data_IF_704628850895
#
_entry.id   IF_704628850895
#
_cell.length_a   1.000
_cell.length_b   1.000
_cell.length_c   1.000
_cell.angle_alpha   90.00
_cell.angle_beta   90.00
_cell.angle_gamma   90.00
#
_symmetry.space_group_name_H-M   'P 1'
#
loop_
_entity.id
_entity.type
_entity.pdbx_description
1 polymer ?
#
# COMPACT_ATOMS: atom_id res chain seq x y z
N UNK A 1 13.67 10.01 6.48
CA UNK A 1 13.91 9.29 5.43
C UNK A 1 15.79 9.51 5.66
N UNK A 2 16.84 9.73 6.10
CA UNK A 2 17.84 9.74 6.20
C UNK A 2 18.11 8.46 7.31
N UNK A 3 16.85 8.47 8.46
CA UNK A 3 17.56 7.38 9.24
C UNK A 3 17.31 5.06 8.78
N UNK A 4 16.89 5.84 7.85
CA UNK A 4 15.99 4.41 7.53
C UNK A 4 17.58 3.75 5.60
N UNK A 5 17.77 5.05 5.53
CA UNK A 5 19.11 4.32 4.69
C UNK A 5 20.86 4.24 5.40
N UNK A 6 20.68 5.40 6.52
CA UNK A 6 22.34 5.04 7.47
C UNK A 6 22.27 3.44 7.91
N UNK A 7 21.01 3.39 8.31
CA UNK A 7 20.43 1.66 8.66
C UNK A 7 20.69 0.55 7.77
N UNK A 8 20.57 1.23 6.44
CA UNK A 8 20.54 -0.10 5.20
C UNK A 8 22.26 -0.14 4.82
N UNK A 9 23.01 1.25 4.63
CA UNK A 9 24.60 1.41 4.70
C UNK A 9 25.26 0.33 5.65
N UNK A 10 25.14 0.11 6.69
CA UNK A 10 25.16 0.04 7.92
C UNK A 10 25.48 -1.39 7.70
N UNK A 11 24.61 -1.93 7.20
CA UNK A 11 24.36 -3.72 6.65
C UNK A 11 24.82 -4.35 5.61
N UNK A 12 25.61 -3.11 4.95
CA UNK A 12 26.66 -3.53 3.71
C UNK A 12 25.80 -3.17 2.66
N UNK A 13 24.76 -2.46 2.22
CA UNK A 13 24.21 -1.84 0.90
C UNK A 13 25.30 -0.81 0.41
N UNK A 14 25.33 -1.52 -1.03
CA UNK A 14 26.46 -0.77 -1.89
C UNK A 14 25.61 -0.62 -3.25
N UNK A 15 25.13 0.95 -3.11
CA UNK A 15 24.95 1.54 -4.45
C UNK A 15 24.38 0.53 -5.82
N UNK A 16 22.91 1.55 -6.40
CA UNK A 16 22.77 1.78 -7.66
C UNK A 16 22.00 1.07 -8.38
N UNK A 17 22.37 -1.02 -7.85
CA UNK A 17 22.29 -1.53 -9.32
C UNK A 17 20.98 -2.83 -8.54
N UNK A 18 20.75 -2.60 -7.50
CA UNK A 18 19.50 -3.86 -7.14
C UNK A 18 18.73 -3.48 -6.09
N UNK A 19 17.22 -2.45 -5.85
CA UNK A 19 16.52 -2.27 -5.33
C UNK A 19 15.81 -2.89 -4.10
N UNK A 20 15.65 -3.10 -2.87
CA UNK A 20 15.26 -3.53 -2.21
C UNK A 20 13.52 -2.76 -1.89
N UNK A 21 13.09 -2.97 -2.43
CA UNK A 21 11.07 -2.51 -2.65
C UNK A 21 10.38 -3.08 -0.94
N UNK A 22 10.73 -2.76 0.12
CA UNK A 22 9.44 -2.74 0.99
C UNK A 22 8.30 -2.17 0.22
N UNK A 23 7.18 -2.80 0.39
CA UNK A 23 6.15 -2.77 -0.86
C UNK A 23 5.29 -1.20 -0.10
N UNK A 24 6.01 0.06 0.07
CA UNK A 24 5.48 1.29 0.67
C UNK A 24 5.17 2.13 -0.47
N UNK A 25 4.65 1.27 -1.51
CA UNK A 25 4.03 2.19 -2.65
C UNK A 25 2.54 1.92 -2.66
N UNK A 26 2.27 1.46 -1.64
CA UNK A 26 0.28 0.64 -1.48
C UNK A 26 -0.14 0.76 -0.01
N UNK A 27 0.91 1.18 0.46
CA UNK A 27 0.42 0.64 2.41
C UNK A 27 -0.41 0.92 3.16
N UNK A 28 -1.55 1.90 2.37
CA UNK A 28 -2.37 2.30 3.65
C UNK A 28 -4.18 2.16 3.38
N UNK A 29 -4.05 1.38 2.39
CA UNK A 29 -5.17 0.96 1.91
C UNK A 29 -6.57 0.86 3.09
N UNK A 30 -6.55 0.35 3.95
CA UNK A 30 -7.48 0.52 4.82
C UNK A 30 -7.93 1.56 5.65
N UNK A 31 -6.47 2.18 6.15
CA UNK A 31 -6.75 4.05 6.95
C UNK A 31 -7.33 4.68 5.67
N UNK A 32 -6.46 4.58 4.75
CA UNK A 32 -7.14 6.06 4.10
C UNK A 32 -8.54 5.53 3.29
N UNK A 33 -9.14 4.60 3.47
CA UNK A 33 -10.57 4.33 3.28
C UNK A 33 -11.64 4.67 4.37
N UNK A 34 -11.29 4.62 5.64
CA UNK A 34 -11.61 4.59 6.82
C UNK A 34 -11.58 6.50 7.55
N UNK A 35 -10.12 6.85 6.88
CA UNK A 35 -9.81 8.62 7.20
C UNK A 35 -10.95 9.32 6.60
N UNK A 36 -10.88 9.17 5.03
CA UNK A 36 -11.83 10.40 5.18
C UNK A 36 -13.59 10.50 4.80
N UNK A 37 -14.04 9.19 5.47
CA UNK A 37 -15.33 9.28 5.77
C UNK A 37 -15.48 9.58 7.34
N UNK A 38 -14.57 8.75 8.29
CA UNK A 38 -14.80 8.39 9.89
C UNK A 38 -13.28 8.75 10.90
N UNK A 39 -12.33 9.23 10.02
CA UNK A 39 -11.23 8.88 10.73
C UNK A 39 -10.64 7.57 11.23
N UNK A 40 -9.15 7.08 11.40
CA UNK A 40 -8.65 5.87 11.71
C UNK A 40 -7.79 6.47 12.74
N UNK A 41 -8.14 6.01 14.16
CA UNK A 41 -6.74 6.21 15.40
C UNK A 41 -5.52 5.03 15.41
N UNK A 42 -5.18 4.13 14.62
CA UNK A 42 -4.34 3.66 14.27
C UNK A 42 -3.90 2.68 15.84
N UNK A 43 -5.34 2.43 16.56
CA UNK A 43 -5.08 1.26 17.88
C UNK A 43 -4.86 2.60 18.76
N UNK A 44 -4.76 3.68 18.13
CA UNK A 44 -4.67 4.39 19.73
C UNK A 44 -5.71 4.65 20.74
N UNK A 45 -5.87 4.67 21.26
CA UNK A 45 -6.91 3.82 22.60
C UNK A 45 -7.38 5.12 23.11
N UNK A 46 -8.90 5.41 22.81
CA UNK A 46 -9.60 6.26 23.64
C UNK A 46 -9.83 7.95 23.05
N UNK A 47 -9.03 7.65 22.15
CA UNK A 47 -9.19 8.59 21.07
C UNK A 47 -10.62 8.55 19.64
N UNK A 48 -11.49 9.72 19.73
CA UNK A 48 -12.35 9.44 18.64
C UNK A 48 -11.77 10.03 17.59
N UNK A 49 -12.26 8.85 16.32
CA UNK A 49 -11.51 8.70 15.01
C UNK A 49 -12.16 10.38 13.95
N UNK A 50 -13.66 10.66 14.57
CA UNK A 50 -13.64 11.84 14.22
C UNK A 50 -12.62 13.07 14.02
N UNK A 51 -12.18 13.28 15.63
CA UNK A 51 -11.48 14.02 15.97
C UNK A 51 -10.12 14.36 15.02
N UNK A 52 -9.68 13.44 14.43
CA UNK A 52 -8.17 12.99 13.97
C UNK A 52 -8.72 12.57 12.38
N UNK A 53 -9.81 12.63 11.79
CA UNK A 53 -10.18 12.86 10.48
C UNK A 53 -9.61 14.04 9.84
N UNK A 54 -9.95 15.52 10.30
CA UNK A 54 -9.45 16.52 10.01
C UNK A 54 -7.93 16.40 9.60
N UNK A 55 -6.96 16.19 10.42
CA UNK A 55 -5.65 15.88 10.89
C UNK A 55 -5.22 14.99 9.41
N UNK A 56 -6.17 13.39 9.26
CA UNK A 56 -5.54 12.90 8.55
C UNK A 56 -6.32 13.24 7.01
N UNK A 57 -7.11 14.02 6.94
CA UNK A 57 -7.59 14.87 5.41
C UNK A 57 -6.75 15.60 4.94
N UNK A 58 -6.07 16.19 5.80
CA UNK A 58 -5.14 17.37 5.48
C UNK A 58 -3.81 17.13 5.09
N UNK A 59 -3.48 15.51 5.57
CA UNK A 59 -2.36 14.98 4.85
C UNK A 59 -2.45 14.57 3.29
N UNK A 60 -1.91 15.33 2.56
CA UNK A 60 -1.56 14.66 0.94
C UNK A 60 -1.46 12.96 0.66
N UNK A 61 -0.29 12.86 2.04
CA UNK A 61 -0.05 11.40 1.39
C UNK A 61 -1.66 10.50 1.26
N UNK A 62 -2.26 10.85 2.33
CA UNK A 62 -3.65 9.72 2.28
C UNK A 62 -4.10 9.92 0.86
N UNK A 63 -3.78 10.91 0.05
CA UNK A 63 -5.09 10.84 -1.11
C UNK A 63 -3.63 10.00 -2.01
N UNK A 64 -2.68 9.56 -1.70
CA UNK A 64 -1.34 8.77 -2.41
C UNK A 64 -1.92 7.38 -2.63
N UNK A 65 -2.48 7.27 -1.20
CA UNK A 65 -2.88 5.83 -1.08
C UNK A 65 -4.14 5.47 -1.77
N UNK A 66 -4.67 6.20 -1.97
CA UNK A 66 -6.14 5.37 -2.91
C UNK A 66 -6.09 4.43 -4.23
N UNK A 67 -6.86 3.94 -4.30
CA UNK A 67 -6.56 2.90 -5.18
C UNK A 67 -6.69 3.35 -6.45
N UNK A 68 -5.65 2.63 -7.42
CA UNK A 68 -5.26 2.21 -8.71
C UNK A 68 -6.17 2.27 -9.35
N UNK A 69 -6.46 2.46 -10.38
CA UNK A 69 -7.91 1.90 -11.15
C UNK A 69 -7.09 0.71 -12.20
N UNK A 70 -6.09 0.66 -12.76
CA UNK A 70 -5.71 -0.35 -13.14
C UNK A 70 -5.26 -1.82 -12.71
N UNK A 71 -5.20 -1.71 -11.17
CA UNK A 71 -4.92 -2.87 -10.36
C UNK A 71 -6.43 -3.22 -9.59
N UNK A 72 -7.03 -2.54 -8.88
CA UNK A 72 -8.55 -2.97 -8.86
C UNK A 72 -9.86 -3.20 -9.54
N UNK A 73 -9.73 -2.78 -10.80
CA UNK A 73 -11.12 -2.30 -11.72
C UNK A 73 -12.25 -1.83 -11.21
N UNK A 74 -12.96 -3.02 -11.46
CA UNK A 74 -14.17 -2.92 -11.43
C UNK A 74 -14.75 -3.24 -10.02
N UNK A 75 -13.55 -3.66 -8.56
CA UNK A 75 -14.05 -4.68 -7.76
C UNK A 75 -14.94 -3.17 -6.90
N UNK A 76 -15.54 -3.48 -6.06
CA UNK A 76 -16.47 -2.71 -5.37
C UNK A 76 -15.91 -2.50 -4.03
N UNK A 77 -15.24 -1.03 -3.60
CA UNK A 77 -14.61 -0.79 -2.66
C UNK A 77 -15.26 0.01 -1.42
N UNK A 78 -16.27 0.54 -1.54
CA UNK A 78 -17.15 0.87 -0.71
C UNK A 78 -18.27 0.94 -1.22
N UNK A 79 -19.72 0.05 -0.46
CA UNK A 79 -20.50 0.16 -0.88
C UNK A 79 -21.43 0.86 0.35
N UNK A 80 -22.60 1.68 -0.17
CA UNK A 80 -23.39 2.36 0.50
C UNK A 80 -24.67 2.07 0.17
N UNK A 81 -25.71 2.22 1.01
CA UNK A 81 -27.29 2.34 0.29
C UNK A 81 -27.85 2.92 -0.73
N UNK A 82 -27.07 4.16 -1.24
CA UNK A 82 -27.07 4.96 -2.70
C UNK A 82 -26.26 4.82 -3.39
N UNK A 83 -25.23 4.28 -3.18
CA UNK A 83 -24.26 4.45 -4.23
C UNK A 83 -23.27 2.81 -4.10
N UNK A 84 -22.59 2.54 -4.83
CA UNK A 84 -21.51 1.43 -4.83
C UNK A 84 -20.57 2.26 -5.36
N UNK A 85 -19.07 2.51 -5.06
CA UNK A 85 -17.92 2.92 -5.55
C UNK A 85 -16.47 1.78 -6.02
N UNK A 86 -16.17 1.84 -7.00
CA UNK A 86 -14.89 0.95 -7.25
C UNK A 86 -13.85 1.92 -7.53
N UNK A 87 -12.74 2.18 -8.00
CA UNK A 87 -11.30 2.71 -7.90
C UNK A 87 -11.52 3.57 -9.10
N UNK A 88 -12.23 3.40 -10.45
CA UNK A 88 -12.76 4.74 -11.13
C UNK A 88 -13.87 5.62 -10.52
N UNK A 89 -14.35 5.23 -9.53
CA UNK A 89 -15.13 6.47 -8.95
C UNK A 89 -14.86 7.38 -7.53
N UNK A 90 -13.78 7.22 -7.27
CA UNK A 90 -12.60 7.64 -6.01
C UNK A 90 -13.06 9.41 -6.01
N UNK A 91 -12.85 10.23 -6.87
CA UNK A 91 -13.17 11.23 -7.49
C UNK A 91 -14.71 11.40 -7.06
N UNK A 92 -15.41 10.82 -7.40
CA UNK A 92 -17.22 10.98 -6.71
C UNK A 92 -17.27 10.89 -5.68
N UNK A 93 -16.92 9.74 -4.83
CA UNK A 93 -16.49 9.20 -3.57
C UNK A 93 -15.76 10.55 -2.52
N UNK A 94 -14.63 11.18 -3.24
CA UNK A 94 -14.50 12.18 -1.79
C UNK A 94 -15.09 13.16 -1.79
N UNK A 95 -16.10 13.69 -3.25
CA UNK A 95 -16.97 14.85 -3.03
C UNK A 95 -18.24 13.95 -2.28
N UNK A 96 -18.77 12.89 -2.49
CA UNK A 96 -20.20 12.56 -1.60
C UNK A 96 -20.04 12.37 0.08
N UNK A 97 -18.61 12.30 0.39
CA UNK A 97 -18.42 12.18 2.12
C UNK A 97 -18.21 13.71 2.28
N UNK A 98 -18.18 14.58 1.68
CA UNK A 98 -17.87 16.21 1.85
C UNK A 98 -16.72 16.48 1.93
N UNK A 99 -15.71 16.14 1.14
CA UNK A 99 -13.95 15.74 0.98
C UNK A 99 -13.79 16.43 -0.40
N UNK A 100 -14.42 17.61 -0.80
CA UNK A 100 -14.50 17.92 -1.97
C UNK A 100 -13.04 18.45 -2.10
N UNK A 101 -12.34 19.40 -1.70
CA UNK A 101 -11.26 19.68 -0.97
C UNK A 101 -9.68 18.92 -1.94
N UNK A 102 -10.21 17.57 -1.45
CA UNK A 102 -9.43 16.06 -2.04
C UNK A 102 -9.38 15.83 -3.46
N UNK A 103 -10.65 16.18 -3.92
CA UNK A 103 -10.98 15.86 -5.58
C UNK A 103 -9.86 16.39 -6.74
N UNK A 104 -9.59 17.53 -6.50
CA UNK A 104 -8.80 18.52 -7.27
C UNK A 104 -7.12 17.98 -7.43
N UNK A 105 -6.62 17.93 -5.79
CA UNK A 105 -5.56 16.91 -5.89
C UNK A 105 -5.43 15.59 -6.69
N UNK A 106 -6.39 15.19 -5.84
CA UNK A 106 -6.51 13.43 -6.71
C UNK A 106 -6.50 13.23 -8.06
N UNK A 107 -7.20 14.24 -8.76
CA UNK A 107 -7.45 14.06 -10.37
C UNK A 107 -6.18 14.55 -11.27
N UNK A 108 -5.59 16.01 -10.42
CA UNK A 108 -4.64 16.47 -11.56
C UNK A 108 -3.20 16.38 -10.97
N UNK A 109 -3.01 15.30 -9.47
CA UNK A 109 -1.65 14.80 -9.00
C UNK A 109 -1.55 12.96 -8.95
N UNK A 110 -2.64 13.07 -8.33
CA UNK A 110 -2.29 11.47 -7.80
C UNK A 110 -2.94 10.17 -9.14
N UNK A 111 -3.62 11.08 -9.57
CA UNK A 111 -4.56 9.66 -10.49
C UNK A 111 -3.44 9.44 -11.59
N UNK A 112 -2.63 10.46 -12.29
CA UNK A 112 -2.24 10.75 -13.78
C UNK A 112 -0.75 9.46 -12.60
N UNK A 113 -0.36 10.02 -11.68
CA UNK A 113 1.25 9.57 -11.25
C UNK A 113 1.05 7.69 -10.77
N UNK A 114 -0.16 7.52 -10.11
CA UNK A 114 -0.56 6.13 -10.08
C UNK A 114 -0.93 5.19 -11.67
N UNK A 115 -1.36 5.50 -12.30
CA UNK A 115 -2.12 5.26 -13.36
C UNK A 115 -0.52 5.23 -14.32
N UNK A 116 0.36 5.58 -14.22
CA UNK A 116 1.61 5.60 -15.30
C UNK A 116 2.68 5.13 -14.24
N UNK A 117 2.81 3.89 -13.81
CA UNK A 117 3.78 3.13 -12.81
C UNK A 117 4.52 2.24 -14.05
N UNK A 118 6.09 3.13 -14.22
CA UNK A 118 6.99 2.80 -15.03
C UNK A 118 8.11 2.11 -14.47
N UNK A 119 8.23 0.40 -15.30
CA UNK A 119 9.58 -0.15 -14.72
C UNK A 119 10.77 -0.10 -14.78
N UNK A 120 11.51 0.26 -13.58
CA UNK A 120 12.68 1.06 -13.33
C UNK A 120 14.00 0.38 -14.17
N UNK A 121 13.72 -0.76 -14.59
CA UNK A 121 14.51 -1.04 -15.72
C UNK A 121 15.72 -2.32 -15.03
N UNK A 122 15.88 -1.96 -13.59
CA UNK A 122 16.58 -2.62 -12.55
C UNK A 122 15.94 -3.83 -12.07
N UNK A 123 16.91 -5.11 -11.46
CA UNK A 123 16.27 -5.97 -10.82
C UNK A 123 15.49 -5.60 -9.38
N UNK A 124 14.46 -6.31 -9.34
CA UNK A 124 13.80 -5.95 -7.75
C UNK A 124 13.02 -7.41 -7.52
N UNK A 125 13.73 -7.31 -6.27
CA UNK A 125 12.96 -8.38 -5.00
C UNK A 125 12.13 -7.56 -4.10
N UNK A 126 10.84 -8.12 -4.22
CA UNK A 126 9.48 -7.34 -3.55
C UNK A 126 8.82 -9.08 -1.92
N UNK A 127 9.54 -8.30 -0.92
CA UNK A 127 9.28 -9.16 0.51
C UNK A 127 7.54 -8.51 0.93
N UNK A 128 6.68 -9.73 0.99
CA UNK A 128 5.79 -9.01 1.11
C UNK A 128 5.04 -9.80 2.10
N UNK A 129 4.34 -9.80 3.40
CA UNK A 129 3.44 -10.44 4.27
C UNK A 129 2.51 -11.23 3.43
N UNK A 130 1.72 -11.84 3.86
CA UNK A 130 0.56 -12.94 3.49
C UNK A 130 -0.02 -13.50 4.62
N UNK A 131 -1.35 -13.92 4.07
CA UNK A 131 -2.30 -14.91 5.25
C UNK A 131 -2.76 -13.90 6.58
N UNK A 132 -2.88 -12.37 6.55
CA UNK A 132 -3.30 -11.63 7.42
C UNK A 132 -4.34 -11.06 7.22
N UNK A 133 -5.45 -11.49 7.94
CA UNK A 133 -7.01 -11.06 7.92
C UNK A 133 -6.97 -9.78 7.25
N UNK A 134 -7.07 -9.03 5.97
CA UNK A 134 -7.07 -7.53 6.11
C UNK A 134 -8.38 -6.78 4.96
N UNK A 135 -8.95 -5.92 5.42
CA UNK A 135 -9.87 -4.96 4.76
C UNK A 135 -9.79 -5.34 3.42
N UNK A 136 -10.58 -5.42 2.54
CA UNK A 136 -11.12 -5.12 1.38
C UNK A 136 -12.49 -4.54 0.70
N UNK A 137 -13.51 -4.45 1.05
CA UNK A 137 -14.73 -3.77 0.95
C UNK A 137 -15.14 -3.56 2.42
N UNK A 138 -15.66 -1.51 2.32
CA UNK A 138 -16.23 -1.22 3.28
C UNK A 138 -17.50 -1.60 2.96
N UNK A 139 -18.96 -1.88 3.63
CA UNK A 139 -20.13 -1.82 3.29
C UNK A 139 -20.82 -0.70 4.43
N UNK A 140 -21.35 0.14 4.59
CA UNK A 140 -22.42 1.32 5.15
C UNK A 140 -23.71 0.60 5.06
N UNK A 141 -24.35 0.57 6.03
CA UNK A 141 -25.59 -0.19 5.89
C UNK A 141 -26.29 1.00 6.01
N UNK A 142 -26.31 2.39 6.52
CA UNK A 142 -26.94 3.64 6.48
C UNK A 142 -26.69 5.01 6.10
N UNK A 143 -26.75 6.01 5.68
CA UNK A 143 -26.28 6.97 5.48
C UNK A 143 -26.08 7.63 6.25
N UNK A 144 -25.45 7.35 7.55
CA UNK A 144 -24.83 8.00 8.35
C UNK A 144 -23.33 7.85 8.91
N UNK A 145 -22.54 8.87 7.82
CA UNK A 145 -21.43 9.55 7.60
C UNK A 145 -20.43 9.09 9.40
N UNK A 146 -21.01 8.23 9.87
CA UNK A 146 -20.20 8.29 11.67
C UNK A 146 -20.65 7.66 12.23
N UNK A 147 -20.92 6.06 11.51
CA UNK A 147 -21.38 5.04 11.82
C UNK A 147 -19.96 3.85 11.44
N UNK A 148 -19.81 3.19 11.85
CA UNK A 148 -18.28 2.07 11.70
C UNK A 148 -18.90 1.05 10.69
N UNK A 149 -18.30 1.13 9.56
CA UNK A 149 -18.60 0.32 8.39
C UNK A 149 -18.61 -1.09 9.20
N UNK A 150 -19.35 -1.93 8.29
CA UNK A 150 -18.81 -3.58 8.14
C UNK A 150 -18.19 -3.92 7.32
N UNK A 151 -17.09 -4.70 7.47
CA UNK A 151 -15.63 -4.78 7.13
C UNK A 151 -15.92 -6.46 6.48
N UNK A 152 -15.98 -6.22 4.73
CA UNK A 152 -15.68 -7.35 4.30
C UNK A 152 -13.78 -7.93 4.24
N UNK A 153 -13.58 -9.04 4.65
CA UNK A 153 -12.17 -9.02 4.61
C UNK A 153 -11.71 -9.94 3.79
N UNK A 154 -10.21 -10.19 2.90
CA UNK A 154 -9.66 -11.01 2.54
C UNK A 154 -8.45 -11.05 2.94
N UNK A 155 -7.24 -11.54 2.08
CA UNK A 155 -6.04 -12.08 2.58
C UNK A 155 -5.50 -10.30 2.44
N UNK A 156 -3.79 -10.47 2.97
CA UNK A 156 -3.03 -9.75 3.05
C UNK A 156 -1.78 -9.58 4.21
N UNK A 157 -1.57 -8.11 4.68
CA UNK A 157 -0.73 -8.13 5.48
C UNK A 157 -1.17 -7.50 6.86
N UNK A 158 -2.18 -7.74 6.98
CA UNK A 158 -3.48 -6.52 8.07
C UNK A 158 -3.33 -5.52 7.59
N UNK A 159 -2.88 -5.11 6.80
CA UNK A 159 -2.45 -3.43 6.49
C UNK A 159 -3.19 -3.45 4.78
N UNK A 160 -2.30 -3.97 3.92
CA UNK A 160 -2.48 -4.05 2.90
C UNK A 160 -2.70 -5.11 1.79
N UNK A 161 -4.18 -5.26 1.15
CA UNK A 161 -4.72 -6.68 0.60
C UNK A 161 -3.63 -6.92 -0.47
N UNK A 162 -3.46 -8.62 -0.90
CA UNK A 162 -2.99 -9.38 -1.81
C UNK A 162 -3.02 -8.41 -3.11
N UNK A 163 -4.12 -7.78 -3.75
CA UNK A 163 -4.28 -7.33 -4.98
C UNK A 163 -2.89 -6.08 -5.28
N UNK A 164 -3.25 -5.23 -4.07
CA UNK A 164 -1.95 -4.13 -3.94
C UNK A 164 -0.41 -5.01 -3.56
N UNK A 165 -0.44 -5.80 -2.82
CA UNK A 165 1.30 -6.72 -2.47
C UNK A 165 1.61 -6.76 -3.98
N UNK A 166 0.74 -7.31 -4.88
CA UNK A 166 1.01 -8.35 -6.04
C UNK A 166 0.56 -6.94 -7.34
N UNK A 167 0.58 -5.99 -7.02
CA UNK A 167 0.36 -4.91 -8.30
C UNK A 167 1.73 -4.85 -8.99
N UNK A 168 2.61 -5.11 -8.90
CA UNK A 168 3.89 -5.07 -10.03
C UNK A 168 4.17 -6.30 -10.56
N UNK A 169 3.55 -7.55 -9.79
CA UNK A 169 3.66 -8.75 -10.69
C UNK A 169 2.25 -8.29 -12.17
N UNK A 170 1.36 -7.62 -12.42
CA UNK A 170 0.97 -7.66 -13.14
C UNK A 170 1.37 -6.13 -14.12
N UNK A 171 1.61 -5.32 -13.56
CA UNK A 171 2.20 -3.86 -13.76
C UNK A 171 3.73 -4.23 -14.88
N UNK A 172 4.16 -4.66 -14.22
CA UNK A 172 5.52 -5.24 -15.44
C UNK A 172 5.85 -6.49 -16.07
N UNK A 173 4.35 -7.11 -16.12
CA UNK A 173 4.22 -8.79 -16.63
C UNK A 173 4.76 -8.27 -17.88
N UNK A 174 4.41 -7.94 -18.93
CA UNK A 174 4.63 -7.37 -20.40
C UNK A 174 6.57 -6.92 -20.69
N UNK A 175 6.93 -6.39 -19.46
CA UNK A 175 8.36 -5.28 -19.45
C UNK A 175 9.39 -6.79 -19.84
N UNK A 176 10.27 -6.88 -20.82
CA UNK A 176 10.99 -8.10 -21.02
C UNK A 176 12.85 -7.36 -20.07
N UNK A 177 12.34 -6.23 -20.21
CA UNK A 177 14.08 -5.75 -19.96
C UNK A 177 13.50 -5.35 -18.02
N UNK A 178 12.45 -5.89 -17.49
CA UNK A 178 12.51 -6.26 -16.20
C UNK A 178 12.07 -7.16 -15.23
N UNK A 179 12.94 -7.67 -14.31
CA UNK A 179 13.44 -8.32 -13.52
C UNK A 179 12.47 -8.38 -11.93
N UNK A 180 11.94 -9.30 -11.78
CA UNK A 180 10.71 -8.79 -10.51
C UNK A 180 11.17 -10.35 -9.71
N UNK A 181 11.47 -10.60 -8.96
CA UNK A 181 11.29 -11.64 -7.69
C UNK A 181 10.09 -11.21 -6.61
N UNK A 182 8.86 -11.79 -6.27
CA UNK A 182 7.82 -11.76 -5.20
C UNK A 182 8.31 -12.91 -4.43
N UNK A 183 8.62 -12.61 -2.66
CA UNK A 183 9.15 -13.91 -1.93
C UNK A 183 7.88 -13.20 -0.72
N UNK A 184 6.77 -14.42 -0.56
CA UNK A 184 5.92 -14.29 0.62
C UNK A 184 6.22 -14.82 1.35
N UNK A 185 5.73 -13.90 2.85
CA UNK A 185 5.99 -14.61 3.71
C UNK A 185 4.61 -15.01 5.20
N UNK A 186 4.10 -16.09 4.88
CA UNK A 186 2.84 -16.64 5.52
C UNK A 186 2.94 -15.77 6.90
N UNK A 187 1.79 -15.71 7.33
CA UNK A 187 1.50 -14.84 8.88
C UNK A 187 2.41 -13.78 9.20
N UNK A 188 3.02 -13.23 8.37
CA UNK A 188 3.77 -11.64 9.08
C UNK A 188 2.76 -10.99 8.42
N UNK A 189 2.65 -9.65 9.36
CA UNK A 189 2.06 -8.53 9.37
C UNK A 189 2.37 -7.66 8.99
N UNK A 190 2.18 -6.08 7.97
CA UNK A 190 2.76 -5.51 8.13
C UNK A 190 3.45 -4.70 8.42
N UNK A 191 3.58 -4.67 9.77
CA UNK A 191 4.33 -3.98 11.04
C UNK A 191 5.45 -5.16 11.54
N UNK A 192 5.06 -6.58 11.39
CA UNK A 192 5.85 -7.31 12.03
C UNK A 192 7.18 -7.82 10.83
N UNK A 193 6.65 -7.54 10.01
CA UNK A 193 7.93 -7.48 8.60
C UNK A 193 9.33 -7.52 8.53
N UNK A 194 9.49 -6.27 10.05
CA UNK A 194 10.52 -5.78 10.38
C UNK A 194 11.26 -6.02 11.27
N UNK A 195 10.43 -7.14 11.91
CA UNK A 195 10.29 -7.29 14.05
C UNK A 195 10.72 -8.98 13.81
N UNK A 196 9.83 -9.61 12.93
CA UNK A 196 9.75 -11.36 13.10
C UNK A 196 10.97 -12.12 12.00
N UNK A 197 11.72 -13.13 13.25
CA UNK A 197 12.89 -13.24 12.59
C UNK A 197 12.71 -14.10 10.94
N UNK A 198 12.02 -14.66 10.98
CA UNK A 198 11.50 -15.29 9.68
C UNK A 198 11.88 -14.31 8.34
N UNK A 199 11.74 -13.33 8.55
CA UNK A 199 11.26 -12.17 7.57
C UNK A 199 12.39 -11.39 7.77
N UNK A 200 13.46 -11.10 8.57
CA UNK A 200 14.57 -10.54 8.80
C UNK A 200 15.41 -11.91 8.33
N UNK A 201 15.43 -13.11 8.31
CA UNK A 201 16.03 -14.11 8.13
C UNK A 201 15.87 -14.34 6.27
N UNK A 202 14.78 -13.51 5.40
CA UNK A 202 14.48 -13.69 4.39
C UNK A 202 15.13 -12.44 4.00
N UNK A 203 14.52 -10.96 4.62
CA UNK A 203 15.44 -9.78 4.31
C UNK A 203 16.84 -10.35 4.13
N UNK A 204 17.47 -10.46 4.94
CA UNK A 204 19.11 -10.35 5.20
C UNK A 204 19.69 -11.70 4.76
N UNK A 205 18.97 -13.11 3.69
CA UNK A 205 19.19 -13.67 3.01
C UNK A 205 19.55 -13.61 1.42
N UNK A 206 18.20 -12.36 0.94
CA UNK A 206 18.22 -11.71 -0.16
C UNK A 206 19.79 -10.47 -0.14
N UNK A 207 19.60 -9.99 0.42
CA UNK A 207 20.95 -8.84 0.65
C UNK A 207 22.39 -9.62 0.66
N UNK A 208 22.80 -10.70 1.25
CA UNK A 208 23.83 -11.54 0.72
C UNK A 208 24.10 -12.18 -0.23
N UNK A 209 22.71 -12.67 -0.32
CA UNK A 209 22.99 -13.72 -1.98
C UNK A 209 23.35 -12.10 -3.22
N UNK A 210 22.44 -11.14 -3.34
CA UNK A 210 22.11 -10.19 -4.01
C UNK A 210 24.53 -9.37 -3.96
N UNK A 211 24.94 -9.32 -2.89
CA UNK A 211 26.19 -8.93 -2.48
C UNK A 211 27.50 -10.03 -3.24
N UNK A 212 27.25 -11.14 -2.58
CA UNK A 212 27.91 -12.67 -3.58
C UNK A 212 27.40 -12.32 -4.56
N UNK A 213 26.56 -12.05 -5.46
CA UNK A 213 26.66 -11.94 -7.15
C UNK A 213 27.47 -10.69 -7.59
N UNK A 214 27.12 -9.66 -6.97
CA UNK A 214 27.52 -8.12 -7.39
C UNK A 214 29.35 -8.51 -7.16
N UNK A 215 29.93 -9.39 -6.33
CA UNK A 215 31.36 -9.72 -5.97
C UNK A 215 31.64 -10.52 -7.00
N UNK A 216 31.07 -11.44 -7.94
CA UNK A 216 31.48 -12.52 -8.21
C UNK A 216 31.07 -12.21 -9.74
N UNK A 217 30.40 -11.22 -10.17
CA UNK A 217 30.67 -10.40 -11.31
C UNK A 217 31.74 -8.99 -11.58
N UNK A 218 32.53 -8.45 -10.70
CA UNK A 218 33.31 -7.80 -10.42
C UNK A 218 34.88 -8.36 -10.58
N UNK A 219 34.52 -9.91 -10.82
CA UNK A 219 35.95 -10.04 -10.73
C UNK A 219 36.11 -10.73 -12.64
#
# INVERSE_FOLDING_TARGET
>A
MAPLVESLEEIGYVDGENTLWSSLRFSIWVSCRRSPMQGNTLGVPLVDPLLVRGEQRSSETNLWLLPNPTIFGTKQLVITPNATYSAYEIAQFLENIGFSEGVYPYKSRILPLIEKTIAPGVPITCIIGSGVKTAETLLYRKNCYGEQPEIVYGDGDGTVNMASLLALESLFAENKNQSLKVIRISGVSHTSILKQNIALDQITGEISCINSIAMSAAV
#
